data_IF_234221113189
#
_entry.id   IF_234221113189
#
_cell.length_a   1.000
_cell.length_b   1.000
_cell.length_c   1.000
_cell.angle_alpha   90.00
_cell.angle_beta   90.00
_cell.angle_gamma   90.00
#
_symmetry.space_group_name_H-M   'P 1'
#
loop_
_entity.id
_entity.type
_entity.pdbx_description
1 polymer ?
#
# COMPACT_ATOMS: atom_id res chain seq x y z
N UNK A 1 41.99 38.12 -11.87
CA UNK A 1 41.63 36.70 -13.27
C UNK A 1 41.40 36.07 -12.15
N UNK A 2 40.05 35.17 -11.47
CA UNK A 2 40.22 34.11 -10.80
C UNK A 2 40.22 32.72 -11.45
N UNK A 3 41.32 32.54 -10.31
CA UNK A 3 41.59 30.99 -10.53
C UNK A 3 40.68 30.01 -10.88
N UNK A 4 40.70 29.01 -11.34
CA UNK A 4 39.84 27.72 -11.53
C UNK A 4 39.91 27.07 -10.19
N UNK A 5 40.79 26.85 -9.46
CA UNK A 5 41.16 26.13 -8.52
C UNK A 5 40.08 27.42 -7.97
N UNK A 6 39.95 28.95 -7.33
CA UNK A 6 38.47 29.28 -7.04
C UNK A 6 37.41 28.75 -6.93
N UNK A 7 37.10 28.79 -8.17
CA UNK A 7 36.31 28.10 -8.90
C UNK A 7 35.68 26.90 -8.21
N UNK A 8 36.53 25.62 -8.59
CA UNK A 8 36.17 23.99 -8.17
C UNK A 8 36.11 24.30 -6.85
N UNK A 9 36.68 25.10 -5.54
CA UNK A 9 36.56 25.60 -4.05
C UNK A 9 35.20 25.79 -3.87
N UNK A 10 34.80 27.07 -4.27
CA UNK A 10 33.72 27.56 -4.17
C UNK A 10 32.44 26.90 -5.06
N UNK A 11 32.28 26.15 -5.99
CA UNK A 11 31.20 24.63 -6.63
C UNK A 11 31.51 23.83 -5.43
N UNK A 12 32.35 22.90 -4.83
CA UNK A 12 32.62 22.12 -3.91
C UNK A 12 31.67 22.76 -2.86
N UNK A 13 32.29 23.76 -2.11
CA UNK A 13 31.47 24.58 -1.36
C UNK A 13 29.37 24.60 -1.24
N UNK A 14 29.41 24.81 -2.62
CA UNK A 14 28.18 25.23 -2.70
C UNK A 14 26.98 23.71 -3.22
N UNK A 15 28.04 23.33 -3.63
CA UNK A 15 27.08 21.23 -3.91
C UNK A 15 26.97 20.91 -2.13
N UNK A 16 28.19 21.03 -1.31
CA UNK A 16 28.25 21.01 0.21
C UNK A 16 27.00 20.96 0.81
N UNK A 17 27.18 22.46 0.64
CA UNK A 17 25.69 23.59 1.42
C UNK A 17 24.20 23.07 1.10
N UNK A 18 24.16 22.42 -0.24
CA UNK A 18 23.25 22.14 -1.01
C UNK A 18 22.46 20.96 -0.19
N UNK A 19 23.58 20.08 -0.38
CA UNK A 19 23.49 18.71 0.34
C UNK A 19 23.02 18.75 1.64
N UNK A 20 23.34 19.40 2.59
CA UNK A 20 23.35 19.54 3.78
C UNK A 20 21.94 20.24 4.39
N UNK A 21 21.69 21.11 3.64
CA UNK A 21 20.62 22.09 4.04
C UNK A 21 18.89 21.06 4.10
N UNK A 22 18.50 20.28 3.10
CA UNK A 22 17.39 19.38 3.87
C UNK A 22 17.71 18.47 3.06
N UNK A 23 18.11 17.13 3.70
CA UNK A 23 18.62 15.99 3.20
C UNK A 23 17.41 15.04 2.61
N UNK A 24 17.77 14.96 0.79
CA UNK A 24 16.58 14.87 0.55
C UNK A 24 16.18 13.56 0.35
N UNK A 25 16.28 12.76 0.80
CA UNK A 25 15.58 11.35 1.69
C UNK A 25 15.01 11.64 2.66
N UNK A 26 15.01 12.34 3.30
CA UNK A 26 13.86 12.29 4.71
C UNK A 26 12.67 12.86 4.07
N UNK A 27 12.57 14.32 3.38
CA UNK A 27 11.32 14.45 2.23
C UNK A 27 10.76 13.42 2.13
N UNK A 28 11.00 12.89 1.37
CA UNK A 28 10.82 11.49 0.47
C UNK A 28 9.69 10.31 1.39
N UNK A 29 11.37 10.33 2.14
CA UNK A 29 10.04 9.45 3.24
C UNK A 29 9.01 9.77 3.97
N UNK A 30 9.19 11.02 4.45
CA UNK A 30 7.96 11.75 5.41
C UNK A 30 6.68 11.59 4.56
N UNK A 31 6.59 12.08 3.24
CA UNK A 31 5.74 12.15 2.10
C UNK A 31 5.08 10.90 1.99
N UNK A 32 6.09 10.00 2.01
CA UNK A 32 5.44 8.44 1.07
C UNK A 32 4.94 7.83 2.91
N UNK A 33 5.36 8.03 4.21
CA UNK A 33 4.47 7.67 5.38
C UNK A 33 3.43 8.40 5.47
N UNK A 34 2.99 9.60 5.18
CA UNK A 34 2.16 10.73 4.89
C UNK A 34 0.82 10.24 4.41
N UNK A 35 1.60 9.67 3.07
CA UNK A 35 0.55 9.53 1.96
C UNK A 35 -0.16 8.10 2.48
N UNK A 36 0.60 7.12 2.75
CA UNK A 36 0.03 5.48 3.05
C UNK A 36 -1.20 5.36 3.68
N UNK A 37 -1.73 6.85 4.18
CA UNK A 37 -2.51 6.72 4.43
C UNK A 37 -4.28 6.64 4.60
N UNK A 38 -3.54 7.34 3.33
CA UNK A 38 -4.71 8.19 2.15
C UNK A 38 -4.60 7.03 0.62
N UNK A 39 -5.37 6.30 0.17
CA UNK A 39 -4.65 5.35 -0.78
C UNK A 39 -5.33 6.73 -2.40
N UNK A 40 -5.56 7.73 -2.57
CA UNK A 40 -5.44 8.94 -3.53
C UNK A 40 -3.95 9.44 -3.41
N UNK A 41 -3.78 9.80 -2.54
CA UNK A 41 -2.59 10.55 -2.25
C UNK A 41 -1.40 9.37 -2.17
N UNK A 42 -1.44 8.22 -1.95
CA UNK A 42 0.04 7.12 -2.29
C UNK A 42 -0.70 6.83 -3.83
N UNK A 43 -1.43 6.47 -4.83
CA UNK A 43 -1.33 6.63 -5.86
C UNK A 43 -0.74 7.84 -6.33
N UNK A 44 -1.20 9.24 -6.09
CA UNK A 44 -0.61 10.55 -6.62
C UNK A 44 1.27 10.43 -6.36
N UNK A 45 1.57 10.02 -5.03
CA UNK A 45 3.15 9.97 -4.95
C UNK A 45 3.55 9.06 -5.85
N UNK A 46 3.07 6.99 -5.88
CA UNK A 46 3.68 6.51 -6.92
C UNK A 46 3.96 7.00 -8.06
N UNK A 47 2.95 7.93 -8.44
CA UNK A 47 2.72 8.37 -10.06
C UNK A 47 3.93 9.58 -10.04
N UNK A 48 4.56 10.10 -9.29
CA UNK A 48 4.99 11.66 -9.31
C UNK A 48 6.13 11.29 -8.82
N UNK A 49 6.40 10.05 -7.68
CA UNK A 49 7.61 9.56 -7.15
C UNK A 49 8.27 8.59 -7.85
N UNK A 50 7.48 7.86 -7.71
CA UNK A 50 8.11 6.36 -7.94
C UNK A 50 8.41 5.60 -6.74
N UNK A 51 8.52 4.37 -7.17
CA UNK A 51 8.72 3.44 -5.43
C UNK A 51 10.00 3.03 -5.74
N UNK A 52 10.99 3.21 -6.50
CA UNK A 52 12.62 2.98 -7.07
C UNK A 52 12.99 4.13 -5.96
N UNK A 53 12.53 4.64 -6.44
CA UNK A 53 12.93 6.72 -5.83
C UNK A 53 12.87 6.71 -4.24
N UNK A 54 11.51 6.04 -4.09
CA UNK A 54 11.86 5.47 -2.53
C UNK A 54 12.29 4.60 -2.07
N UNK A 55 13.25 3.61 -2.36
CA UNK A 55 13.98 2.60 -2.02
C UNK A 55 15.54 3.26 -2.25
N UNK A 56 15.85 4.13 -3.16
CA UNK A 56 17.01 4.98 -3.22
C UNK A 56 16.98 5.94 -1.51
N UNK A 57 16.02 6.30 -1.61
CA UNK A 57 15.97 7.80 -0.35
C UNK A 57 16.09 6.58 0.86
N UNK A 58 15.52 5.43 0.78
CA UNK A 58 15.99 4.75 2.42
C UNK A 58 17.24 4.14 2.23
N UNK A 59 18.35 3.89 0.84
CA UNK A 59 19.45 3.37 0.96
C UNK A 59 20.47 4.69 1.07
N UNK A 60 19.84 5.74 1.10
CA UNK A 60 20.71 7.25 1.28
C UNK A 60 20.59 7.05 3.04
N UNK A 61 19.44 7.23 3.42
CA UNK A 61 19.09 6.91 5.10
C UNK A 61 19.83 5.80 5.56
N UNK A 62 20.08 5.01 5.03
CA UNK A 62 21.12 3.93 5.82
C UNK A 62 22.23 4.13 5.73
N UNK A 63 22.97 5.07 4.36
CA UNK A 63 24.24 5.07 4.19
C UNK A 63 24.54 6.84 5.57
N UNK A 64 23.56 7.77 5.50
CA UNK A 64 24.06 8.68 6.14
C UNK A 64 23.77 7.86 8.05
N UNK A 65 23.67 6.95 8.54
CA UNK A 65 23.39 6.38 9.47
C UNK A 65 21.92 7.40 9.90
N UNK A 66 21.30 7.20 9.25
CA UNK A 66 19.70 7.66 9.96
C UNK A 66 18.66 6.88 9.85
N UNK A 67 18.91 6.01 10.47
CA UNK A 67 17.70 4.43 11.28
C UNK A 67 16.70 4.69 11.30
N UNK A 68 16.02 5.94 12.03
CA UNK A 68 14.94 6.27 11.90
C UNK A 68 13.92 6.88 10.88
N UNK A 69 14.46 7.21 9.89
CA UNK A 69 14.19 7.39 8.81
C UNK A 69 14.36 6.59 7.67
N UNK A 70 15.30 5.61 7.71
CA UNK A 70 15.37 4.23 7.29
C UNK A 70 14.22 3.14 7.72
N UNK A 71 14.27 3.03 8.98
CA UNK A 71 12.45 2.38 9.24
C UNK A 71 11.64 2.89 8.84
N UNK A 72 11.26 3.82 9.13
CA UNK A 72 9.79 4.73 8.10
C UNK A 72 9.64 4.26 6.23
N UNK A 73 10.42 4.16 6.16
CA UNK A 73 10.81 4.35 4.30
C UNK A 73 10.86 2.80 4.09
N UNK A 74 11.34 2.21 4.93
CA UNK A 74 11.22 0.27 4.84
C UNK A 74 9.35 -0.06 4.97
N UNK A 75 8.44 0.26 6.05
CA UNK A 75 7.66 0.25 6.49
C UNK A 75 6.53 1.32 4.95
N UNK A 76 7.26 1.96 4.78
CA UNK A 76 6.53 2.74 3.97
C UNK A 76 6.40 1.47 2.75
N UNK A 77 7.57 1.34 2.06
CA UNK A 77 8.21 0.35 0.67
C UNK A 77 7.08 -1.17 1.17
N UNK A 78 7.25 -1.42 2.45
CA UNK A 78 5.72 -2.61 2.99
C UNK A 78 4.22 -2.47 2.45
N UNK A 79 4.27 -1.61 2.60
CA UNK A 79 2.46 -0.61 2.47
C UNK A 79 2.33 -0.82 1.71
N UNK A 80 2.79 -0.10 0.36
CA UNK A 80 2.82 -0.16 -0.77
C UNK A 80 3.10 -0.87 -1.77
N UNK A 81 3.60 -2.47 -1.67
CA UNK A 81 3.84 -3.29 -2.16
C UNK A 81 2.62 -4.35 -1.56
N UNK A 82 2.04 -4.06 -0.44
CA UNK A 82 0.71 -4.80 0.24
C UNK A 82 -0.21 -4.41 -0.82
N UNK A 83 -0.18 -2.93 -0.83
CA UNK A 83 -1.17 -2.14 -1.52
C UNK A 83 -1.06 -3.38 -3.26
N UNK A 84 -0.26 -3.15 -3.85
CA UNK A 84 -0.14 -3.45 -4.89
C UNK A 84 -0.49 -5.14 -5.18
N UNK A 85 -0.38 -5.99 -4.10
CA UNK A 85 -0.74 -7.29 -4.31
C UNK A 85 -2.41 -7.81 -3.75
N UNK A 86 -2.72 -6.86 -2.94
CA UNK A 86 -4.01 -6.26 -2.82
C UNK A 86 -5.22 -6.20 -3.82
N UNK A 87 -4.44 -5.21 -4.89
CA UNK A 87 -4.96 -4.94 -6.56
C UNK A 87 -5.02 -5.87 -7.21
N UNK A 88 -3.90 -6.98 -6.75
CA UNK A 88 -3.60 -7.53 -8.16
C UNK A 88 -4.67 -9.42 -8.03
N UNK A 89 -4.86 -9.69 -6.17
CA UNK A 89 -5.46 -10.82 -5.48
C UNK A 89 -6.74 -9.95 -6.08
N UNK A 90 -7.23 -8.97 -5.74
CA UNK A 90 -8.81 -8.38 -6.06
C UNK A 90 -9.12 -8.93 -7.60
N UNK A 91 -8.03 -8.83 -8.33
CA UNK A 91 -8.50 -9.12 -10.21
C UNK A 91 -9.11 -10.23 -10.13
N UNK A 92 -8.01 -11.42 -9.83
CA UNK A 92 -8.53 -12.46 -9.94
C UNK A 92 -9.62 -13.06 -9.20
N UNK A 93 -10.54 -12.62 -8.04
CA UNK A 93 -11.70 -13.37 -7.67
C UNK A 93 -12.81 -13.03 -8.95
N UNK A 94 -12.46 -11.84 -10.09
CA UNK A 94 -13.59 -11.39 -10.77
C UNK A 94 -13.39 -12.50 -12.08
N UNK A 95 -12.55 -13.41 -12.43
CA UNK A 95 -12.28 -14.30 -13.77
C UNK A 95 -12.87 -15.83 -13.20
N UNK A 96 -12.77 -15.80 -12.12
CA UNK A 96 -13.31 -16.99 -11.94
C UNK A 96 -15.04 -17.05 -11.85
N UNK A 97 -15.53 -16.01 -12.02
CA UNK A 97 -17.15 -15.90 -12.14
C UNK A 97 -17.74 -15.93 -13.27
N UNK A 98 -17.03 -15.74 -14.41
CA UNK A 98 -17.07 -15.80 -16.01
C UNK A 98 -17.29 -16.94 -16.56
N UNK A 99 -16.32 -17.97 -16.33
CA UNK A 99 -16.24 -19.51 -16.96
C UNK A 99 -17.07 -20.40 -16.54
N UNK A 100 -18.20 -20.12 -15.95
CA UNK A 100 -19.02 -21.26 -14.99
C UNK A 100 -20.70 -21.35 -16.02
N UNK A 101 -20.27 -20.54 -17.11
CA UNK A 101 -21.69 -21.01 -18.33
C UNK A 101 -21.39 -21.20 -20.02
N UNK A 102 -20.78 -22.53 -19.10
CA UNK A 102 -20.82 -23.53 -20.28
C UNK A 102 -20.49 -25.07 -19.89
N UNK A 103 -22.00 -25.66 -19.90
CA UNK A 103 -22.02 -27.47 -19.74
C UNK A 103 -22.07 -27.79 -18.75
N UNK A 104 -23.00 -27.94 -17.88
CA UNK A 104 -23.36 -29.40 -17.12
C UNK A 104 -24.75 -28.82 -16.79
N UNK A 105 -25.65 -29.66 -17.53
CA UNK A 105 -26.72 -29.76 -16.57
C UNK A 105 -26.83 -30.88 -15.37
N UNK A 106 -26.96 -30.22 -14.47
CA UNK A 106 -27.46 -30.75 -12.72
C UNK A 106 -28.59 -29.90 -12.52
N UNK A 107 -30.09 -30.19 -12.75
CA UNK A 107 -30.90 -30.17 -11.66
C UNK A 107 -30.54 -31.23 -10.77
N UNK A 108 -30.42 -30.29 -9.66
CA UNK A 108 -30.38 -30.55 -8.53
C UNK A 108 -30.69 -29.30 -7.68
N UNK A 109 -32.29 -29.35 -7.42
CA UNK A 109 -33.42 -28.71 -6.19
C UNK A 109 -32.13 -28.15 -5.17
N UNK A 110 -31.92 -26.78 -4.85
CA UNK A 110 -30.86 -26.36 -3.61
C UNK A 110 -32.03 -25.58 -2.88
N UNK A 111 -33.03 -26.70 -2.53
CA UNK A 111 -33.72 -26.50 -1.26
C UNK A 111 -32.91 -26.29 0.16
N UNK A 112 -32.44 -25.74 0.54
CA UNK A 112 -31.25 -25.75 1.81
C UNK A 112 -32.74 -26.65 2.75
N UNK A 113 -32.88 -27.66 2.65
CA UNK A 113 -34.15 -27.88 4.35
C UNK A 113 -33.14 -27.44 5.76
N UNK A 114 -33.32 -26.42 5.91
CA UNK A 114 -33.05 -26.34 7.96
C UNK A 114 -33.72 -27.12 8.43
N UNK A 115 -33.13 -27.33 9.33
CA UNK A 115 -33.60 -28.03 10.66
C UNK A 115 -34.64 -27.30 11.50
N UNK A 116 -36.12 -27.66 11.33
CA UNK A 116 -37.36 -27.04 11.21
C UNK A 116 -37.21 -26.96 12.72
N UNK A 117 -37.65 -25.72 13.53
CA UNK A 117 -38.15 -25.48 14.71
C UNK A 117 -38.99 -26.13 15.12
N UNK A 118 -39.23 -27.24 16.44
CA UNK A 118 -40.70 -27.88 16.37
C UNK A 118 -41.38 -26.62 17.03
N UNK A 119 -42.70 -26.36 16.62
CA UNK A 119 -43.86 -25.37 16.74
C UNK A 119 -43.80 -26.02 18.73
N UNK A 120 -43.91 -25.21 19.41
CA UNK A 120 -44.73 -25.48 20.86
C UNK A 120 -46.17 -25.88 20.98
N UNK A 121 -46.82 -26.84 21.54
CA UNK A 121 -47.85 -26.98 21.76
C UNK A 121 -48.25 -26.24 22.49
N UNK A 122 -49.00 -24.65 21.85
CA UNK A 122 -49.60 -24.37 22.57
C UNK A 122 -51.21 -24.60 22.82
N UNK A 123 -51.46 -25.02 23.72
CA UNK A 123 -52.96 -25.70 23.93
C UNK A 123 -53.26 -24.79 24.95
N UNK A 124 -53.80 -24.13 24.06
CA UNK A 124 -55.11 -23.22 24.91
C UNK A 124 -56.36 -23.75 25.50
N UNK A 125 -55.64 -24.41 26.96
CA UNK A 125 -56.59 -24.67 27.62
C UNK A 125 -57.94 -24.01 28.02
N UNK A 126 -58.96 -24.01 27.31
CA UNK A 126 -60.40 -22.84 28.14
C UNK A 126 -60.61 -23.28 28.96
N UNK A 127 -59.78 -22.65 30.09
CA UNK A 127 -61.33 -23.39 31.37
C UNK A 127 -62.66 -22.69 31.34
N UNK A 128 -63.46 -24.00 31.55
CA UNK A 128 -64.93 -23.71 31.86
C UNK A 128 -65.25 -24.46 32.60
#
# INVERSE_FOLDING_TARGET
MVSTTAVKRALSALATRTDTARRPYVAVIDEADAARSDLRRAAGFVDAVGLDRLAEAVDAANHAGDEAAAERGRDALAAYRGFRRAAADGSADHRDRTDRDAETEQRCDHFRTGPGIPKPDTGQGTDR
#
